data_IF_053884856601
#
_entry.id   IF_053884856601
#
_cell.length_a   1.000
_cell.length_b   1.000
_cell.length_c   1.000
_cell.angle_alpha   90.00
_cell.angle_beta   90.00
_cell.angle_gamma   90.00
#
_symmetry.space_group_name_H-M   'P 1'
#
loop_
_entity.id
_entity.type
_entity.pdbx_description
1 polymer ?
#
# COMPACT_ATOMS: atom_id res chain seq x y z
N UNK A 1 -5.33 14.44 22.76
CA UNK A 1 -3.71 13.78 22.68
C UNK A 1 -3.39 12.56 21.85
N UNK A 2 -3.93 11.70 22.15
CA UNK A 2 -2.99 10.59 21.73
C UNK A 2 -2.85 10.95 20.41
N UNK A 3 -3.18 11.30 18.78
CA UNK A 3 -3.06 11.25 17.69
C UNK A 3 -1.84 12.23 16.85
N UNK A 4 -1.40 12.76 18.26
CA UNK A 4 -0.04 13.61 18.02
C UNK A 4 1.34 12.80 17.95
N UNK A 5 1.43 12.13 19.57
CA UNK A 5 2.24 11.34 19.53
C UNK A 5 2.59 10.12 18.88
N UNK A 6 1.04 9.78 17.98
CA UNK A 6 1.51 8.54 16.99
C UNK A 6 2.15 9.34 15.68
N UNK A 7 1.76 10.23 15.14
CA UNK A 7 2.40 11.34 14.24
C UNK A 7 3.74 11.27 14.08
N UNK A 8 3.77 11.89 15.57
CA UNK A 8 5.61 12.08 15.71
C UNK A 8 6.22 10.81 16.10
N UNK A 9 5.71 9.58 16.75
CA UNK A 9 6.34 8.01 16.73
C UNK A 9 6.23 7.40 14.81
N UNK A 10 6.00 7.90 14.11
CA UNK A 10 5.81 7.32 12.76
C UNK A 10 7.08 7.07 12.12
N UNK A 11 7.15 6.02 11.31
CA UNK A 11 8.08 5.42 10.91
C UNK A 11 9.35 7.17 10.15
N UNK A 12 8.06 7.42 8.93
CA UNK A 12 8.98 8.71 8.38
C UNK A 12 9.99 9.46 9.44
N UNK A 13 9.10 9.62 10.64
CA UNK A 13 9.88 10.85 11.39
C UNK A 13 11.06 9.95 12.01
N UNK A 14 10.63 8.98 13.15
CA UNK A 14 11.35 8.71 13.96
C UNK A 14 12.28 7.20 13.43
N UNK A 15 12.08 6.18 12.24
CA UNK A 15 13.08 5.58 11.75
C UNK A 15 14.75 5.99 11.04
N UNK A 16 14.79 7.81 10.29
CA UNK A 16 16.00 8.32 10.08
C UNK A 16 16.49 8.64 11.59
N UNK A 17 15.99 8.88 12.31
CA UNK A 17 16.55 9.81 13.86
C UNK A 17 16.85 8.75 14.64
N UNK A 18 16.38 6.88 14.77
CA UNK A 18 16.46 6.17 15.19
C UNK A 18 18.16 5.06 14.29
N UNK A 19 18.29 5.45 12.92
CA UNK A 19 18.97 4.89 12.26
C UNK A 19 20.11 6.09 12.15
N UNK A 20 20.29 6.86 12.64
CA UNK A 20 21.50 8.22 12.29
C UNK A 20 22.10 7.44 14.06
N UNK A 21 21.34 7.85 15.14
CA UNK A 21 21.51 7.51 16.19
C UNK A 21 22.44 5.94 16.44
N UNK A 22 21.79 5.05 15.58
CA UNK A 22 22.36 3.09 15.80
C UNK A 22 23.59 3.71 14.94
N UNK A 23 24.21 4.76 13.76
CA UNK A 23 25.10 4.61 13.31
C UNK A 23 26.58 5.38 13.70
N UNK A 24 25.98 5.85 14.75
CA UNK A 24 26.68 7.06 15.25
C UNK A 24 26.89 6.11 17.18
N UNK A 25 26.29 5.26 17.39
CA UNK A 25 26.55 4.81 18.80
C UNK A 25 27.34 3.91 19.19
N UNK A 26 28.30 2.87 17.94
CA UNK A 26 29.30 2.36 18.33
C UNK A 26 30.52 2.97 18.38
N UNK A 27 30.89 3.75 17.74
CA UNK A 27 31.76 5.21 17.56
C UNK A 27 31.81 5.52 19.38
N UNK A 28 30.33 6.35 19.81
CA UNK A 28 30.35 6.91 20.93
C UNK A 28 30.69 5.67 22.24
N UNK A 29 30.48 4.78 21.67
CA UNK A 29 30.77 3.55 22.56
C UNK A 29 32.06 3.27 22.98
N UNK A 30 33.07 3.66 21.66
CA UNK A 30 34.81 2.66 21.82
C UNK A 30 34.90 4.10 22.82
N UNK A 31 34.89 5.28 21.99
CA UNK A 31 35.64 6.83 22.50
C UNK A 31 35.11 7.36 24.15
N UNK A 32 33.91 6.30 24.56
CA UNK A 32 33.28 6.43 25.60
C UNK A 32 33.62 5.30 27.27
N UNK A 33 34.52 4.14 26.23
CA UNK A 33 34.48 2.97 27.02
C UNK A 33 35.18 2.88 27.96
N UNK A 34 36.45 4.20 28.14
CA UNK A 34 37.21 4.19 29.01
C UNK A 34 36.79 4.86 30.54
N UNK A 35 35.88 5.94 30.33
CA UNK A 35 34.88 6.55 31.27
C UNK A 35 33.71 5.95 31.55
N UNK A 36 33.61 4.63 31.26
CA UNK A 36 32.17 3.98 31.80
C UNK A 36 31.98 2.79 32.27
N UNK A 37 31.42 2.32 33.31
CA UNK A 37 31.43 1.32 34.24
C UNK A 37 31.04 0.41 33.06
N UNK A 38 31.16 -0.72 33.81
CA UNK A 38 30.87 -2.10 32.90
C UNK A 38 29.45 -2.21 33.06
N UNK A 39 28.65 -1.81 34.23
CA UNK A 39 26.94 -1.47 34.31
C UNK A 39 26.28 -0.57 33.07
N UNK A 40 27.03 0.57 32.86
CA UNK A 40 26.55 1.42 32.12
C UNK A 40 26.86 0.82 30.66
N UNK A 41 28.06 0.10 30.29
CA UNK A 41 28.49 -0.49 29.29
C UNK A 41 27.28 -1.37 29.02
N UNK A 42 26.67 -2.04 29.72
CA UNK A 42 25.90 -2.98 28.92
C UNK A 42 24.83 -2.62 29.43
N UNK A 43 24.30 -1.71 30.07
CA UNK A 43 23.12 -0.90 29.29
C UNK A 43 22.63 -0.46 28.27
N UNK A 44 24.17 0.15 27.89
CA UNK A 44 23.84 1.23 26.48
C UNK A 44 23.92 0.05 25.17
N UNK A 45 24.86 -1.47 25.46
CA UNK A 45 24.45 -2.24 24.45
C UNK A 45 23.16 -2.90 24.05
N UNK A 46 22.40 -3.24 25.36
CA UNK A 46 21.37 -3.42 25.43
C UNK A 46 20.06 -2.85 24.58
N UNK A 47 20.53 -0.31 24.51
CA UNK A 47 19.55 0.40 24.16
C UNK A 47 19.83 0.20 22.51
N UNK A 48 21.06 -0.17 22.25
CA UNK A 48 21.56 -0.28 20.99
C UNK A 48 20.82 -1.33 20.18
N UNK A 49 20.60 -2.71 20.91
CA UNK A 49 20.03 -3.97 20.53
C UNK A 49 18.17 -3.31 20.53
N UNK A 50 17.66 -2.87 21.41
CA UNK A 50 16.35 -2.27 21.05
C UNK A 50 16.19 -1.16 20.17
N UNK A 51 17.04 -0.32 19.52
CA UNK A 51 16.65 0.31 19.05
C UNK A 51 17.45 -0.40 17.49
N UNK A 52 18.06 -1.18 17.33
CA UNK A 52 18.19 -1.95 16.32
C UNK A 52 16.86 -2.91 15.38
N UNK A 53 16.25 -3.43 16.59
CA UNK A 53 15.08 -4.78 16.44
C UNK A 53 14.06 -3.43 16.21
N UNK A 54 13.68 -2.18 17.12
CA UNK A 54 12.61 -1.24 16.40
C UNK A 54 12.81 -0.92 14.91
N UNK A 55 13.95 -0.26 14.39
CA UNK A 55 14.45 -0.30 13.18
C UNK A 55 14.05 -1.53 12.29
N UNK A 56 14.36 -2.81 12.03
CA UNK A 56 14.15 -3.73 11.69
C UNK A 56 12.56 -4.10 11.83
N UNK A 57 11.66 -3.65 12.67
CA UNK A 57 10.54 -3.87 12.14
C UNK A 57 9.44 -2.97 11.82
N UNK A 58 10.11 -1.60 11.91
CA UNK A 58 9.80 -0.34 10.91
C UNK A 58 10.24 -0.81 9.51
N UNK A 59 10.81 -1.33 9.29
CA UNK A 59 11.78 -1.41 7.58
C UNK A 59 10.23 -2.46 7.42
N UNK A 60 9.90 -3.73 8.45
CA UNK A 60 9.49 -4.93 7.98
C UNK A 60 7.85 -4.68 7.69
N UNK A 61 7.36 -3.52 8.41
CA UNK A 61 6.13 -3.25 8.22
C UNK A 61 5.93 -2.59 7.10
N UNK A 62 6.90 -1.78 6.40
CA UNK A 62 6.48 -1.30 5.26
C UNK A 62 7.19 -2.34 3.84
N UNK A 63 7.63 -2.90 3.86
CA UNK A 63 7.81 -4.35 2.92
C UNK A 63 6.36 -4.47 2.67
N UNK A 64 6.01 -5.39 4.13
CA UNK A 64 4.21 -5.49 4.51
C UNK A 64 3.47 -5.24 3.28
N UNK A 65 2.94 -4.04 4.29
CA UNK A 65 1.84 -3.27 3.47
C UNK A 65 2.09 -2.58 2.40
N UNK A 66 3.77 -2.32 1.86
CA UNK A 66 4.08 -2.15 0.25
C UNK A 66 3.90 -3.17 -0.95
N UNK A 67 3.64 -4.91 -0.02
CA UNK A 67 3.57 -5.69 -0.58
C UNK A 67 2.24 -5.43 -1.44
N UNK A 68 1.47 -5.83 0.04
CA UNK A 68 -0.01 -5.92 -0.19
C UNK A 68 -0.76 -4.95 -1.34
N UNK A 69 -0.42 -3.53 -0.90
CA UNK A 69 -0.68 -2.61 -1.29
C UNK A 69 -0.49 -3.31 -2.89
N UNK A 70 0.37 -2.73 -3.72
CA UNK A 70 0.81 -3.67 -5.06
C UNK A 70 0.50 -4.47 -5.43
N UNK A 71 0.07 -5.62 -4.80
CA UNK A 71 -0.65 -7.04 -5.28
C UNK A 71 -2.09 -6.99 -5.30
N UNK A 72 -3.09 -5.65 -4.41
CA UNK A 72 -4.01 -5.16 -4.66
C UNK A 72 -4.37 -4.53 -6.06
N UNK A 73 -3.32 -3.46 -6.68
CA UNK A 73 -2.98 -2.51 -7.71
C UNK A 73 -2.76 -3.68 -8.95
N UNK A 74 -1.89 -4.48 -8.84
CA UNK A 74 -1.66 -5.48 -9.80
C UNK A 74 -2.85 -6.40 -10.26
N UNK A 75 -3.70 -6.66 -9.47
CA UNK A 75 -4.98 -7.64 -9.47
C UNK A 75 -6.23 -6.56 -10.10
N UNK A 76 -5.95 -5.51 -9.79
CA UNK A 76 -7.08 -4.75 -10.55
C UNK A 76 -6.72 -3.89 -12.13
N UNK A 77 -5.36 -4.20 -11.85
CA UNK A 77 -5.34 -4.06 -13.31
C UNK A 77 -5.18 -5.23 -14.64
N UNK A 78 -5.10 -6.06 -13.88
CA UNK A 78 -5.27 -7.20 -14.97
C UNK A 78 -6.83 -7.62 -14.67
N UNK A 79 -8.42 -7.32 -14.03
CA UNK A 79 -9.14 -7.02 -14.29
C UNK A 79 -9.70 -5.93 -15.56
N UNK A 80 -8.86 -4.84 -15.17
CA UNK A 80 -9.10 -3.60 -16.46
C UNK A 80 -9.20 -4.52 -17.60
N UNK A 81 -7.62 -5.12 -17.55
CA UNK A 81 -7.30 -5.26 -19.07
C UNK A 81 -8.54 -6.85 -19.55
N UNK A 82 -8.94 -7.84 -18.49
CA UNK A 82 -9.56 -8.53 -18.90
C UNK A 82 -10.96 -7.85 -19.36
N UNK A 83 -11.48 -6.91 -18.67
CA UNK A 83 -12.63 -6.16 -19.54
C UNK A 83 -12.58 -5.53 -20.62
N UNK A 84 -11.35 -5.31 -20.98
CA UNK A 84 -11.11 -3.80 -21.92
C UNK A 84 -11.18 -5.31 -23.41
N UNK A 85 -10.22 -6.69 -23.19
CA UNK A 85 -10.11 -7.41 -24.11
C UNK A 85 -11.76 -7.95 -24.38
N UNK A 86 -12.47 -8.26 -23.83
CA UNK A 86 -13.94 -8.69 -23.73
C UNK A 86 -14.96 -7.80 -24.37
N UNK A 87 -14.26 -6.54 -23.94
CA UNK A 87 -15.14 -5.76 -24.69
C UNK A 87 -14.89 -5.53 -26.09
N UNK A 88 -13.49 -5.55 -26.17
CA UNK A 88 -12.78 -5.37 -27.51
C UNK A 88 -12.86 -6.50 -28.36
N UNK A 89 -13.20 -7.87 -28.25
CA UNK A 89 -13.83 -8.90 -28.84
C UNK A 89 -14.94 -8.99 -29.65
N UNK A 90 -16.06 -7.59 -29.41
CA UNK A 90 -17.08 -7.80 -29.75
C UNK A 90 -17.06 -7.62 -31.37
N UNK A 91 -17.94 -8.15 -32.12
CA UNK A 91 -18.06 -7.94 -33.29
C UNK A 91 -19.75 -7.61 -33.69
N UNK A 92 -19.66 -6.72 -34.80
CA UNK A 92 -21.42 -6.98 -35.32
C UNK A 92 -22.06 -8.14 -35.79
N UNK A 93 -21.00 -9.21 -35.78
CA UNK A 93 -21.76 -10.12 -36.22
C UNK A 93 -22.33 -11.43 -35.32
N UNK A 94 -21.69 -11.32 -33.97
CA UNK A 94 -22.33 -11.48 -32.63
C UNK A 94 -23.96 -11.79 -32.36
N UNK A 95 -24.09 -12.70 -31.89
CA UNK A 95 -25.86 -12.92 -31.83
C UNK A 95 -25.72 -12.27 -30.44
N UNK A 96 -27.13 -12.09 -30.10
CA UNK A 96 -27.55 -11.40 -29.20
C UNK A 96 -27.43 -12.21 -27.62
N UNK A 97 -27.10 -13.69 -27.87
CA UNK A 97 -26.84 -14.37 -26.73
C UNK A 97 -25.25 -14.32 -26.58
N UNK A 98 -24.44 -14.35 -27.62
CA UNK A 98 -23.11 -13.87 -27.48
C UNK A 98 -23.27 -12.55 -26.78
N UNK A 99 -23.47 -11.35 -27.15
CA UNK A 99 -23.73 -9.99 -26.34
C UNK A 99 -23.80 -9.93 -24.83
N UNK A 100 -25.41 -10.71 -24.62
CA UNK A 100 -25.57 -10.97 -23.72
C UNK A 100 -24.96 -11.84 -22.48
N UNK A 101 -23.81 -12.79 -23.20
CA UNK A 101 -22.83 -13.16 -21.93
C UNK A 101 -21.54 -12.62 -21.99
N UNK A 102 -21.12 -12.08 -22.61
CA UNK A 102 -20.16 -10.92 -22.78
C UNK A 102 -20.41 -10.04 -21.90
N UNK A 103 -21.71 -9.30 -21.75
CA UNK A 103 -22.11 -8.20 -20.66
C UNK A 103 -22.18 -8.90 -19.48
N UNK A 104 -22.82 -9.96 -19.31
CA UNK A 104 -22.51 -10.87 -17.87
C UNK A 104 -21.31 -11.18 -17.32
N UNK A 105 -20.29 -11.26 -18.45
CA UNK A 105 -18.98 -11.52 -17.98
C UNK A 105 -18.30 -10.33 -17.21
N UNK A 106 -18.43 -9.08 -18.30
CA UNK A 106 -17.66 -8.25 -17.94
C UNK A 106 -18.56 -7.27 -16.54
N UNK A 107 -19.94 -7.34 -16.15
CA UNK A 107 -20.11 -7.02 -15.20
C UNK A 107 -19.52 -7.99 -13.86
N UNK A 108 -19.44 -8.96 -13.93
CA UNK A 108 -18.94 -9.99 -12.92
C UNK A 108 -17.57 -9.59 -13.00
N UNK A 109 -16.37 -9.42 -13.83
CA UNK A 109 -15.08 -8.79 -13.75
C UNK A 109 -15.36 -7.42 -13.13
N UNK A 110 -16.26 -6.03 -13.45
CA UNK A 110 -16.74 -5.08 -12.37
C UNK A 110 -16.92 -5.05 -11.60
N UNK A 111 -18.01 -6.44 -10.88
CA UNK A 111 -18.31 -6.56 -9.41
C UNK A 111 -16.65 -7.49 -8.42
N UNK A 112 -15.72 -8.10 -9.18
CA UNK A 112 -14.69 -8.26 -8.69
C UNK A 112 -13.54 -7.42 -8.13
N UNK A 113 -13.57 -6.43 -9.53
CA UNK A 113 -12.57 -5.19 -9.30
C UNK A 113 -12.96 -4.11 -8.03
N UNK A 114 -14.21 -4.20 -7.31
CA UNK A 114 -14.82 -3.72 -5.98
C UNK A 114 -14.32 -4.36 -5.09
N UNK A 115 -14.06 -5.63 -4.84
CA UNK A 115 -13.43 -6.30 -3.70
C UNK A 115 -12.03 -5.77 -3.75
N UNK A 116 -11.60 -5.68 -4.48
CA UNK A 116 -10.06 -4.66 -4.70
C UNK A 116 -10.08 -3.06 -4.38
N UNK A 117 -11.42 -2.51 -3.57
CA UNK A 117 -11.91 -1.05 -3.79
C UNK A 117 -11.30 -0.40 -4.70
N UNK A 118 -10.91 0.82 -4.25
CA UNK A 118 -10.84 2.02 -5.13
C UNK A 118 -9.47 1.81 -6.14
N UNK A 119 -9.61 2.32 -7.01
CA UNK A 119 -8.32 2.54 -7.85
C UNK A 119 -7.20 3.46 -6.95
N UNK A 120 -6.51 3.76 -7.12
CA UNK A 120 -5.22 5.55 -6.95
C UNK A 120 -6.68 6.80 -7.36
N UNK A 121 -6.22 7.34 -7.02
CA UNK A 121 -7.11 9.00 -7.01
C UNK A 121 -6.38 9.58 -8.43
N UNK A 122 -4.96 9.50 -8.48
CA UNK A 122 -4.08 9.95 -9.62
C UNK A 122 -4.81 9.29 -10.97
N UNK A 123 -5.35 7.39 -11.20
CA UNK A 123 -5.68 7.22 -11.97
C UNK A 123 -7.05 7.24 -12.44
N UNK A 124 -7.92 7.78 -11.47
CA UNK A 124 -9.23 7.69 -11.41
C UNK A 124 -9.85 9.40 -11.93
N UNK A 125 -8.51 9.94 -11.73
CA UNK A 125 -8.88 12.02 -12.15
C UNK A 125 -8.83 11.83 -13.82
N UNK A 126 -8.66 10.91 -14.66
CA UNK A 126 -8.21 11.30 -15.97
C UNK A 126 -8.95 10.29 -16.80
N UNK A 127 -10.27 9.71 -16.38
CA UNK A 127 -10.55 8.71 -16.77
C UNK A 127 -11.97 9.56 -18.04
N UNK A 128 -11.37 10.53 -18.67
CA UNK A 128 -12.59 10.93 -19.66
C UNK A 128 -13.80 11.21 -19.94
N UNK A 129 -14.81 11.15 -20.77
CA UNK A 129 -16.05 11.22 -20.57
C UNK A 129 -16.52 10.10 -19.93
N UNK A 130 -16.14 9.26 -19.61
CA UNK A 130 -16.32 7.60 -18.63
C UNK A 130 -17.03 7.93 -17.20
N UNK A 131 -17.75 6.74 -16.87
CA UNK A 131 -18.71 6.43 -16.03
C UNK A 131 -17.96 6.78 -14.96
N UNK A 132 -18.88 8.39 -14.09
CA UNK A 132 -18.09 8.42 -12.88
C UNK A 132 -18.15 7.68 -11.52
N UNK A 133 -16.79 6.98 -10.88
CA UNK A 133 -17.00 6.61 -9.66
C UNK A 133 -17.32 7.54 -8.39
N UNK A 134 -17.69 7.39 -7.59
CA UNK A 134 -18.58 7.67 -6.45
C UNK A 134 -17.02 7.69 -5.50
N UNK A 135 -16.98 8.96 -4.35
CA UNK A 135 -15.63 8.29 -3.71
C UNK A 135 -16.08 7.04 -2.58
N UNK A 136 -16.91 6.16 -2.97
CA UNK A 136 -16.76 4.80 -2.71
C UNK A 136 -16.24 4.10 -3.20
N UNK A 137 -16.21 3.89 -4.64
CA UNK A 137 -15.73 3.36 -5.58
C UNK A 137 -16.89 2.63 -6.73
N UNK A 138 -18.39 3.43 -6.32
CA UNK A 138 -19.05 2.76 -7.01
C UNK A 138 -19.44 3.81 -8.56
N UNK A 139 -19.88 3.00 -9.38
CA UNK A 139 -20.35 3.77 -10.82
C UNK A 139 -21.81 4.28 -10.66
N UNK A 140 -21.71 5.66 -10.41
CA UNK A 140 -22.41 6.40 -10.69
C UNK A 140 -23.95 6.31 -10.90
N UNK A 141 -23.59 5.55 -12.46
CA UNK A 141 -24.62 4.93 -13.58
C UNK A 141 -25.23 3.86 -13.19
N UNK A 142 -24.85 2.92 -12.22
CA UNK A 142 -25.53 1.66 -11.67
C UNK A 142 -26.36 2.05 -11.17
N UNK A 143 -27.27 3.28 -10.89
CA UNK A 143 -28.42 3.44 -9.78
C UNK A 143 -30.05 3.69 -10.81
N UNK A 144 -29.64 3.75 -12.37
CA UNK A 144 -30.65 3.70 -12.85
C UNK A 144 -31.19 2.04 -13.45
N UNK A 145 -31.81 1.60 -12.78
CA UNK A 145 -33.50 0.29 -13.23
C UNK A 145 -33.54 0.13 -11.50
#
# INVERSE_FOLDING_TARGET
MQGMMQSLLSKEVLYPSLKDILEKFPEWLRENESKLSPEDKERYENQQKLMDEVCKELESETEADTSEIKHRYENQQKLMDEVCKELESETEADTSEIKHKRFEKVLSLMQRLQDYGQPPADLVGDVGPGIPFDPQGNPEQCSMM
#
